data_IF_775426509149
#
_entry.id   IF_775426509149
#
_cell.length_a   1.000
_cell.length_b   1.000
_cell.length_c   1.000
_cell.angle_alpha   90.00
_cell.angle_beta   90.00
_cell.angle_gamma   90.00
#
_symmetry.space_group_name_H-M   'P 1'
#
loop_
_entity.id
_entity.type
_entity.pdbx_description
1 polymer ?
#
# COMPACT_ATOMS: atom_id res chain seq x y z
N UNK A 1 2.34 6.01 -28.97
CA UNK A 1 2.08 4.79 -27.61
C UNK A 1 3.19 5.04 -26.86
N UNK A 2 2.98 5.50 -25.79
CA UNK A 2 4.16 5.15 -24.86
C UNK A 2 4.25 3.48 -24.29
N UNK A 3 6.29 2.93 -24.76
CA UNK A 3 6.38 1.70 -25.06
C UNK A 3 6.43 1.05 -23.23
N UNK A 4 5.66 -0.15 -23.21
CA UNK A 4 5.67 -0.66 -21.65
C UNK A 4 7.00 -1.23 -21.85
N UNK A 5 8.17 -1.17 -20.70
CA UNK A 5 9.57 -2.30 -20.97
C UNK A 5 9.19 -3.10 -19.46
N UNK A 6 9.42 -4.34 -20.11
CA UNK A 6 9.94 -5.52 -19.15
C UNK A 6 10.83 -5.22 -17.81
N UNK A 7 10.35 -5.50 -16.82
CA UNK A 7 11.50 -5.46 -16.12
C UNK A 7 12.96 -5.51 -16.21
N UNK A 8 12.75 -7.04 -16.48
CA UNK A 8 14.31 -7.53 -16.96
C UNK A 8 14.79 -7.15 -18.18
N UNK A 9 14.15 -5.75 -18.62
CA UNK A 9 14.80 -5.42 -19.73
C UNK A 9 15.20 -3.93 -19.63
N UNK A 10 14.81 -3.64 -18.33
CA UNK A 10 14.78 -1.74 -18.23
C UNK A 10 15.74 -1.53 -17.59
N UNK A 11 16.26 -0.22 -18.39
CA UNK A 11 17.62 0.36 -18.25
C UNK A 11 17.21 1.75 -17.34
N UNK A 12 17.74 1.47 -15.82
CA UNK A 12 17.73 2.67 -15.05
C UNK A 12 18.18 3.71 -15.44
N UNK A 13 19.54 3.88 -16.42
CA UNK A 13 20.83 4.52 -16.82
C UNK A 13 19.94 5.93 -17.92
N UNK A 14 19.03 5.05 -18.47
CA UNK A 14 17.70 5.40 -18.99
C UNK A 14 17.00 6.63 -18.98
N UNK A 15 17.09 7.10 -17.31
CA UNK A 15 15.74 7.51 -16.66
C UNK A 15 16.31 9.26 -16.95
N UNK A 16 15.99 9.77 -17.07
CA UNK A 16 15.88 11.57 -17.09
C UNK A 16 15.05 12.04 -16.19
N UNK A 17 15.48 12.73 -15.23
CA UNK A 17 14.52 13.75 -14.40
C UNK A 17 14.48 15.12 -14.47
N UNK A 18 13.26 15.64 -14.47
CA UNK A 18 12.77 17.24 -14.82
C UNK A 18 12.99 17.64 -13.09
N UNK A 19 13.38 19.23 -13.75
CA UNK A 19 13.88 19.61 -12.20
C UNK A 19 12.46 20.07 -11.42
N UNK A 20 12.37 20.00 -10.10
CA UNK A 20 11.28 20.18 -9.54
C UNK A 20 10.62 21.52 -9.37
N UNK A 21 9.10 21.31 -10.05
CA UNK A 21 8.42 22.29 -10.37
C UNK A 21 7.40 22.52 -8.86
N UNK A 22 7.12 23.71 -8.39
CA UNK A 22 6.04 23.93 -7.62
C UNK A 22 4.39 23.64 -7.89
N UNK A 23 4.03 22.56 -6.81
CA UNK A 23 2.60 22.65 -7.66
C UNK A 23 1.59 22.19 -6.11
N UNK A 24 0.79 23.13 -6.03
CA UNK A 24 0.23 23.05 -4.85
C UNK A 24 0.53 22.62 -3.75
N UNK A 25 1.51 23.75 -2.69
CA UNK A 25 2.54 23.41 -1.88
C UNK A 25 3.67 22.40 -1.88
N UNK A 26 3.51 21.64 -2.56
CA UNK A 26 4.59 20.50 -2.95
C UNK A 26 5.30 20.84 -4.69
N UNK A 27 6.73 20.34 -4.06
CA UNK A 27 7.76 20.02 -5.60
C UNK A 27 7.58 19.03 -5.74
N UNK A 28 7.25 19.07 -7.30
CA UNK A 28 7.13 17.55 -8.27
C UNK A 28 7.82 18.00 -9.40
N UNK A 29 9.18 17.01 -9.46
CA UNK A 29 10.02 16.63 -10.49
C UNK A 29 9.43 15.43 -11.29
N UNK A 30 8.88 15.36 -12.96
CA UNK A 30 8.91 14.11 -13.48
C UNK A 30 10.09 13.32 -13.53
N UNK A 31 9.91 11.83 -14.10
CA UNK A 31 11.01 11.14 -14.24
C UNK A 31 10.17 10.81 -15.49
N UNK A 32 11.23 10.67 -16.87
CA UNK A 32 10.76 9.91 -18.22
C UNK A 32 11.79 8.96 -18.51
N UNK A 33 11.04 7.88 -19.45
CA UNK A 33 12.10 6.55 -19.44
C UNK A 33 12.39 7.51 -21.22
N UNK A 34 13.69 7.84 -21.68
CA UNK A 34 13.70 7.99 -23.07
C UNK A 34 13.16 8.72 -23.79
N UNK A 35 12.75 10.38 -23.23
CA UNK A 35 11.78 11.13 -23.16
C UNK A 35 10.14 10.38 -23.39
N UNK A 36 9.67 9.90 -22.54
CA UNK A 36 8.45 9.10 -22.71
C UNK A 36 8.08 8.55 -21.30
N UNK A 37 6.99 8.75 -20.79
CA UNK A 37 6.62 8.26 -20.04
C UNK A 37 7.04 6.81 -19.65
N UNK A 38 7.41 6.98 -18.19
CA UNK A 38 7.88 5.74 -17.62
C UNK A 38 7.60 4.32 -17.76
N UNK A 39 7.03 3.49 -18.04
CA UNK A 39 5.64 2.05 -17.80
C UNK A 39 6.37 0.74 -17.44
N UNK A 40 6.78 0.65 -16.33
CA UNK A 40 7.50 -0.87 -16.65
C UNK A 40 6.10 -2.02 -16.32
N UNK A 41 6.40 -3.52 -17.04
CA UNK A 41 5.22 -4.77 -16.43
C UNK A 41 6.71 -5.16 -15.39
N UNK A 42 5.95 -5.62 -14.47
CA UNK A 42 6.30 -6.71 -13.19
C UNK A 42 6.78 -8.08 -13.65
N UNK A 43 7.67 -8.53 -12.70
CA UNK A 43 7.18 -9.75 -12.83
C UNK A 43 5.91 -10.52 -12.29
N UNK A 44 5.57 -11.74 -12.40
CA UNK A 44 4.90 -12.72 -11.50
C UNK A 44 4.92 -11.89 -10.02
N UNK A 45 3.95 -11.85 -9.39
CA UNK A 45 3.82 -11.67 -7.94
C UNK A 45 2.41 -11.91 -7.10
N UNK A 46 2.51 -12.26 -6.19
CA UNK A 46 1.32 -12.80 -5.57
C UNK A 46 1.12 -11.83 -4.49
N UNK A 47 -0.44 -11.94 -4.66
CA UNK A 47 -1.01 -11.35 -3.46
C UNK A 47 -1.48 -11.11 -2.32
N UNK A 48 -0.16 -10.67 -1.43
CA UNK A 48 -0.55 -10.80 0.11
C UNK A 48 -1.66 -10.33 1.16
N UNK A 49 -1.80 -9.20 0.47
CA UNK A 49 -2.72 -8.25 1.42
C UNK A 49 -3.23 -7.01 0.17
N UNK A 50 -4.69 -6.40 0.60
CA UNK A 50 -4.94 -4.93 0.05
C UNK A 50 -5.56 -3.97 1.22
N UNK A 51 -4.54 -3.42 1.44
CA UNK A 51 -5.15 -2.05 2.43
C UNK A 51 -4.87 -0.90 1.94
N UNK A 52 -6.02 -0.07 2.71
CA UNK A 52 -6.16 1.39 2.62
C UNK A 52 -5.52 1.96 3.39
N UNK A 53 -4.80 2.81 3.63
CA UNK A 53 -4.07 4.17 4.29
C UNK A 53 -4.64 5.16 3.43
N UNK A 54 -5.06 6.24 4.58
CA UNK A 54 -5.47 7.69 4.42
C UNK A 54 -6.99 7.81 3.01
N UNK A 55 -7.21 6.92 2.60
CA UNK A 55 -8.79 6.70 2.04
C UNK A 55 -7.17 6.73 0.30
N UNK A 56 -6.16 6.19 0.62
CA UNK A 56 -5.37 5.48 -0.86
C UNK A 56 -5.18 3.91 -0.42
N UNK A 57 -5.32 3.06 -1.60
CA UNK A 57 -5.77 2.11 -1.88
C UNK A 57 -4.20 1.45 -1.95
N UNK A 58 -3.70 0.67 -1.76
CA UNK A 58 -2.41 -0.06 -2.10
C UNK A 58 -2.82 -1.76 -2.07
N UNK A 59 -1.94 -2.35 -2.92
CA UNK A 59 -1.50 -3.76 -2.88
C UNK A 59 -0.62 -4.20 -2.59
N UNK A 60 -0.89 -4.90 -1.58
CA UNK A 60 0.80 -5.61 -0.98
C UNK A 60 1.05 -7.23 -1.25
N UNK A 61 2.17 -6.85 -2.65
CA UNK A 61 2.98 -7.88 -3.08
C UNK A 61 4.21 -8.48 -2.70
N UNK A 62 3.95 -10.08 -2.94
CA UNK A 62 4.97 -10.91 -2.25
C UNK A 62 6.05 -11.20 -3.26
N UNK A 63 7.18 -11.03 -3.25
CA UNK A 63 8.45 -11.24 -4.14
C UNK A 63 8.46 -12.32 -4.24
N UNK A 64 8.43 -13.37 -5.68
CA UNK A 64 9.09 -14.86 -5.44
C UNK A 64 10.17 -15.27 -4.95
N UNK A 65 10.57 -16.37 -3.89
CA UNK A 65 11.72 -16.60 -3.63
C UNK A 65 12.62 -16.69 -4.44
N UNK A 66 12.52 -17.29 -5.20
CA UNK A 66 13.28 -18.01 -6.78
C UNK A 66 12.97 -17.13 -7.87
N UNK A 67 13.12 -15.99 -7.60
CA UNK A 67 13.31 -14.55 -8.74
C UNK A 67 12.55 -12.94 -7.86
N UNK A 68 14.17 -12.32 -7.67
CA UNK A 68 13.98 -11.53 -7.34
C UNK A 68 14.61 -10.53 -7.92
N UNK A 69 14.47 -10.53 -9.37
CA UNK A 69 14.86 -9.74 -10.35
C UNK A 69 13.58 -8.04 -10.40
N UNK A 70 12.78 -8.08 -10.08
CA UNK A 70 11.62 -7.28 -9.92
C UNK A 70 12.47 -5.99 -8.43
N UNK A 71 12.15 -6.71 -7.72
CA UNK A 71 12.75 -6.69 -6.13
C UNK A 71 14.26 -5.46 -6.22
N UNK A 72 14.89 -6.46 -7.49
CA UNK A 72 16.04 -5.66 -7.21
C UNK A 72 16.43 -4.64 -7.96
N UNK A 73 15.72 -4.96 -9.23
CA UNK A 73 15.54 -3.44 -10.10
C UNK A 73 14.39 -2.16 -9.36
N UNK A 74 14.09 -2.35 -8.21
CA UNK A 74 13.02 -1.50 -7.41
C UNK A 74 14.10 -1.28 -6.09
N UNK A 75 15.07 -1.81 -6.08
CA UNK A 75 16.31 -1.35 -5.39
C UNK A 75 16.96 -0.40 -5.82
N UNK A 76 17.25 -0.66 -6.91
CA UNK A 76 18.33 -0.25 -7.82
C UNK A 76 18.12 1.42 -8.28
N UNK A 77 16.48 1.25 -8.56
CA UNK A 77 16.03 2.42 -8.71
C UNK A 77 15.66 3.93 -7.52
N UNK A 78 15.74 3.32 -6.15
CA UNK A 78 15.33 3.98 -4.69
C UNK A 78 17.15 4.63 -4.92
N UNK A 79 17.90 3.52 -4.92
CA UNK A 79 19.31 3.82 -5.23
C UNK A 79 19.84 5.59 -6.44
N UNK A 80 19.25 5.32 -7.86
CA UNK A 80 19.21 5.92 -8.53
C UNK A 80 18.41 6.98 -8.37
N UNK A 81 17.44 7.14 -7.99
CA UNK A 81 16.68 8.35 -7.78
C UNK A 81 17.28 9.04 -6.44
N UNK A 82 17.98 8.57 -5.56
CA UNK A 82 18.65 9.39 -4.24
C UNK A 82 19.92 9.97 -4.69
N UNK A 83 21.07 9.31 -5.77
CA UNK A 83 21.78 9.55 -6.35
C UNK A 83 21.86 10.89 -7.07
N UNK A 84 20.43 10.24 -8.49
CA UNK A 84 20.25 11.72 -9.33
C UNK A 84 19.47 13.29 -7.86
N UNK A 85 18.95 12.51 -7.19
CA UNK A 85 18.72 14.45 -6.26
C UNK A 85 19.62 14.84 -5.97
N UNK A 86 20.55 13.64 -5.14
CA UNK A 86 21.65 14.60 -4.92
C UNK A 86 22.55 15.09 -6.01
N UNK A 87 22.87 14.59 -6.64
CA UNK A 87 23.39 15.35 -8.34
C UNK A 87 22.80 16.16 -8.80
N UNK A 88 21.75 16.83 -8.58
CA UNK A 88 21.19 18.00 -8.86
C UNK A 88 20.57 18.89 -8.07
N UNK A 89 20.72 18.28 -6.77
CA UNK A 89 20.24 19.39 -5.65
C UNK A 89 20.79 20.54 -5.72
N UNK A 90 21.45 21.40 -5.96
CA UNK A 90 22.11 22.58 -5.83
C UNK A 90 21.33 23.08 -7.32
N UNK A 91 21.17 22.70 -8.40
CA UNK A 91 20.44 23.29 -9.71
C UNK A 91 19.16 22.80 -8.95
N UNK A 92 18.36 21.83 -8.45
CA UNK A 92 17.31 21.93 -7.97
C UNK A 92 16.71 22.84 -7.06
N UNK A 93 17.60 22.94 -5.73
CA UNK A 93 17.08 23.59 -4.72
C UNK A 93 18.15 24.63 -4.41
N UNK A 94 19.01 25.55 -5.34
CA UNK A 94 19.57 26.33 -4.85
C UNK A 94 20.90 25.77 -3.81
N UNK A 95 21.30 24.72 -3.48
CA UNK A 95 21.97 24.66 -2.43
C UNK A 95 21.93 22.72 -2.48
N UNK A 96 23.57 22.56 -2.26
CA UNK A 96 23.90 21.39 -2.49
C UNK A 96 23.33 20.91 -0.75
N UNK A 97 22.49 19.75 -1.27
CA UNK A 97 22.01 18.60 -0.04
C UNK A 97 23.46 17.64 0.53
N UNK A 98 23.69 17.46 1.20
CA UNK A 98 24.72 16.35 1.93
C UNK A 98 23.90 14.77 1.80
N UNK A 99 23.96 13.85 1.20
CA UNK A 99 23.69 12.75 0.86
C UNK A 99 22.85 11.97 2.12
N UNK A 100 23.38 11.95 3.42
CA UNK A 100 22.78 11.85 4.51
C UNK A 100 21.54 12.47 5.31
N UNK A 101 21.43 13.67 4.44
CA UNK A 101 20.45 14.52 4.69
C UNK A 101 19.69 13.78 3.22
N UNK A 102 19.91 13.35 2.77
CA UNK A 102 18.79 13.24 1.14
C UNK A 102 18.15 11.48 1.64
N UNK A 103 18.95 10.29 2.27
CA UNK A 103 19.00 9.81 2.67
C UNK A 103 17.60 9.38 4.00
N UNK A 104 18.17 10.15 5.00
CA UNK A 104 16.93 10.49 5.82
C UNK A 104 16.02 10.80 5.53
N UNK A 105 15.60 11.49 4.34
CA UNK A 105 14.14 12.57 3.76
C UNK A 105 13.81 11.45 3.01
N UNK A 106 14.51 10.32 2.16
CA UNK A 106 13.99 9.65 1.11
C UNK A 106 13.21 8.35 1.65
N UNK A 107 12.07 8.27 1.47
CA UNK A 107 11.08 6.97 1.47
C UNK A 107 10.94 6.24 0.13
N UNK A 108 11.81 5.34 0.86
CA UNK A 108 12.13 4.09 -0.35
C UNK A 108 10.57 3.11 -0.70
N UNK A 109 10.43 2.51 -2.06
CA UNK A 109 9.27 1.82 -2.77
C UNK A 109 9.89 0.41 -1.68
N UNK A 110 11.25 0.19 -1.78
CA UNK A 110 11.37 -0.64 -0.99
C UNK A 110 11.48 -0.77 0.60
N UNK A 111 11.35 -1.79 1.06
CA UNK A 111 11.60 -1.49 2.17
C UNK A 111 12.16 -3.01 3.29
N UNK A 112 12.94 -2.71 4.19
CA UNK A 112 13.86 -3.93 4.45
C UNK A 112 13.07 -4.88 5.05
N UNK A 113 13.49 -6.25 4.56
CA UNK A 113 13.28 -7.58 5.76
C UNK A 113 13.81 -7.85 6.40
N UNK A 114 13.14 -8.64 7.06
CA UNK A 114 14.09 -9.79 7.96
C UNK A 114 14.89 -10.65 7.28
N UNK A 115 15.67 -11.73 7.40
CA UNK A 115 17.00 -12.62 6.97
C UNK A 115 15.77 -13.80 6.54
N UNK A 116 14.85 -14.01 7.33
CA UNK A 116 14.11 -15.64 7.11
C UNK A 116 12.56 -14.51 6.43
N UNK A 117 12.32 -13.37 6.35
CA UNK A 117 11.18 -12.83 5.57
C UNK A 117 11.09 -13.25 4.05
N UNK A 118 10.15 -13.69 2.94
CA UNK A 118 10.16 -12.92 2.06
C UNK A 118 9.83 -11.53 1.96
N UNK A 119 10.24 -10.32 0.64
CA UNK A 119 9.94 -9.14 0.88
C UNK A 119 8.84 -8.99 0.06
N UNK A 120 8.57 -7.83 0.25
CA UNK A 120 6.81 -7.47 -0.13
C UNK A 120 7.12 -5.99 -1.00
N UNK A 121 6.08 -5.68 -1.76
CA UNK A 121 6.16 -4.52 -2.40
C UNK A 121 4.82 -3.64 -1.79
N UNK A 122 4.49 -2.49 -1.48
CA UNK A 122 3.35 -1.58 -1.35
C UNK A 122 3.05 -1.17 -2.74
N UNK A 123 2.63 -1.57 -3.76
CA UNK A 123 1.98 -0.71 -4.54
C UNK A 123 0.61 0.00 -4.77
N UNK A 124 0.67 1.66 -5.12
CA UNK A 124 -0.04 1.94 -4.77
C UNK A 124 -1.59 1.75 -5.83
N UNK A 125 -2.41 1.93 -5.95
CA UNK A 125 -3.65 2.00 -6.50
C UNK A 125 -4.41 3.11 -6.64
N UNK A 126 -4.63 3.79 -7.67
CA UNK A 126 -4.79 4.79 -8.33
C UNK A 126 -6.76 4.93 -7.96
N UNK A 127 -7.00 5.86 -7.35
CA UNK A 127 -8.66 6.32 -7.14
C UNK A 127 -8.95 7.25 -7.18
N UNK A 128 -10.44 7.14 -7.76
CA UNK A 128 -11.13 8.81 -8.29
C UNK A 128 -12.16 8.53 -7.79
N UNK A 129 -12.96 8.97 -6.66
CA UNK A 129 -14.46 9.10 -6.31
C UNK A 129 -14.86 7.54 -5.85
N UNK A 130 -14.13 7.13 -4.79
CA UNK A 130 -13.95 5.55 -5.08
C UNK A 130 -13.83 4.16 -6.06
N UNK A 131 -13.19 4.84 -7.21
CA UNK A 131 -13.44 4.08 -8.23
C UNK A 131 -11.77 3.97 -8.58
N UNK A 132 -11.80 2.29 -8.70
CA UNK A 132 -10.07 2.11 -9.06
C UNK A 132 -10.46 2.28 -10.72
N UNK A 133 -8.96 3.42 -10.83
CA UNK A 133 -8.63 3.66 -12.13
C UNK A 133 -7.40 3.19 -12.95
N UNK A 134 -7.38 1.65 -12.02
CA UNK A 134 -6.74 0.70 -12.97
C UNK A 134 -7.33 -0.36 -13.63
N UNK A 135 -7.35 -0.46 -14.93
CA UNK A 135 -7.22 -1.34 -15.73
C UNK A 135 -7.23 -2.84 -15.19
N UNK A 136 -8.12 -3.85 -14.93
CA UNK A 136 -7.87 -4.84 -14.80
C UNK A 136 -8.20 -6.18 -15.78
N UNK A 137 -7.61 -7.37 -15.81
CA UNK A 137 -8.25 -8.16 -16.85
C UNK A 137 -7.71 -9.83 -16.21
N UNK A 138 -8.31 -10.67 -16.88
CA UNK A 138 -8.49 -11.81 -16.64
C UNK A 138 -7.51 -12.45 -17.32
N UNK A 139 -7.38 -13.80 -17.66
CA UNK A 139 -6.32 -15.17 -18.38
C UNK A 139 -6.44 -14.55 -20.23
N UNK A 140 -7.97 -14.53 -20.18
CA UNK A 140 -8.31 -14.51 -21.59
C UNK A 140 -8.45 -13.02 -21.88
N UNK A 141 -7.88 -11.89 -21.11
CA UNK A 141 -7.71 -10.09 -21.47
C UNK A 141 -9.16 -9.64 -21.58
N UNK A 142 -10.04 -10.34 -20.84
CA UNK A 142 -11.34 -9.47 -20.47
C UNK A 142 -11.39 -8.75 -19.55
N UNK A 143 -12.18 -7.67 -19.43
CA UNK A 143 -12.10 -6.27 -18.04
C UNK A 143 -12.71 -7.24 -17.48
N UNK A 144 -12.35 -7.33 -15.62
CA UNK A 144 -13.07 -7.85 -14.48
C UNK A 144 -12.93 -6.17 -13.56
N UNK A 145 -13.92 -6.56 -12.77
CA UNK A 145 -13.70 -5.75 -11.36
C UNK A 145 -12.19 -6.12 -10.54
N UNK A 146 -11.88 -4.75 -9.64
CA UNK A 146 -10.90 -4.77 -8.64
C UNK A 146 -11.00 -6.06 -7.54
N UNK A 147 -12.31 -6.10 -7.33
CA UNK A 147 -12.57 -6.95 -6.10
C UNK A 147 -12.39 -8.85 -6.67
N UNK A 148 -12.53 -8.94 -7.84
CA UNK A 148 -11.87 -10.49 -8.72
C UNK A 148 -10.30 -11.11 -8.15
N UNK A 149 -9.75 -9.54 -7.67
CA UNK A 149 -8.05 -10.54 -7.10
C UNK A 149 -8.29 -10.04 -5.36
N UNK A 150 -7.94 -11.14 -4.77
CA UNK A 150 -8.16 -11.44 -3.69
C UNK A 150 -6.40 -11.70 -3.01
N UNK A 151 -6.23 -11.58 -1.89
CA UNK A 151 -5.27 -12.64 -1.31
C UNK A 151 -4.86 -13.83 -1.78
N UNK A 152 -3.88 -14.51 -2.36
CA UNK A 152 -2.81 -15.35 -2.78
C UNK A 152 -3.16 -15.93 -4.58
N UNK A 153 -3.97 -14.66 -5.14
CA UNK A 153 -3.87 -14.27 -6.32
C UNK A 153 -2.76 -13.97 -6.81
N UNK A 154 -2.39 -14.76 -7.98
CA UNK A 154 -0.78 -14.67 -8.67
C UNK A 154 -1.43 -13.52 -10.05
N UNK A 155 -0.30 -12.20 -9.86
CA UNK A 155 -0.92 -11.28 -11.19
C UNK A 155 0.77 -10.78 -11.50
N UNK A 156 0.32 -10.11 -12.57
CA UNK A 156 1.26 -9.18 -13.40
C UNK A 156 0.16 -8.02 -13.45
N UNK A 157 1.59 -7.09 -12.83
CA UNK A 157 1.47 -5.45 -13.08
C UNK A 157 1.98 -4.56 -14.34
N UNK A 158 1.05 -3.56 -14.62
CA UNK A 158 2.05 -1.92 -15.10
C UNK A 158 2.12 -1.04 -14.31
N UNK A 159 3.44 -0.45 -13.86
CA UNK A 159 3.50 0.55 -12.95
C UNK A 159 4.00 1.73 -13.86
N UNK A 160 3.50 2.75 -13.79
CA UNK A 160 3.61 4.08 -13.91
C UNK A 160 4.42 5.06 -12.61
N UNK A 161 6.25 4.99 -13.09
CA UNK A 161 6.97 5.66 -12.70
C UNK A 161 6.96 7.29 -13.05
N UNK A 162 6.26 7.91 -12.63
CA UNK A 162 5.88 9.17 -12.84
C UNK A 162 6.73 10.91 -12.54
N UNK A 163 7.39 10.14 -11.09
CA UNK A 163 8.10 11.60 -10.79
C UNK A 163 9.16 11.42 -9.51
N UNK A 164 9.45 12.10 -9.31
CA UNK A 164 9.72 12.28 -7.59
C UNK A 164 9.10 13.66 -6.90
N UNK A 165 8.21 13.15 -5.85
CA UNK A 165 7.42 14.32 -5.08
C UNK A 165 7.81 14.31 -3.75
N UNK A 166 8.42 16.00 -3.51
CA UNK A 166 8.84 16.92 -2.23
C UNK A 166 7.95 16.96 -1.63
N UNK A 167 8.38 16.78 -0.30
CA UNK A 167 7.01 17.42 0.83
C UNK A 167 7.80 17.86 1.88
N UNK A 168 7.30 18.71 2.90
CA UNK A 168 8.33 19.84 3.60
C UNK A 168 9.30 18.78 4.19
N UNK A 169 9.10 17.24 4.59
CA UNK A 169 9.96 16.46 5.81
C UNK A 169 10.75 15.58 5.16
N UNK A 170 10.05 14.82 4.04
CA UNK A 170 10.58 13.74 3.25
C UNK A 170 10.24 13.89 1.92
N UNK A 171 10.91 13.18 0.95
CA UNK A 171 10.30 12.89 -1.02
C UNK A 171 10.56 11.47 -1.05
N UNK A 172 9.87 10.82 -1.94
CA UNK A 172 9.81 9.17 -2.85
C UNK A 172 9.11 9.52 -4.21
N UNK A 173 9.76 8.11 -4.58
CA UNK A 173 8.66 8.20 -5.97
C UNK A 173 7.74 8.16 -5.78
N UNK A 174 6.95 8.91 -6.75
CA UNK A 174 5.14 8.78 -7.37
C UNK A 174 5.42 7.37 -7.95
N UNK A 175 4.69 6.60 -8.18
CA UNK A 175 4.33 5.34 -8.79
C UNK A 175 2.98 5.04 -8.34
N UNK A 176 2.68 4.56 -9.51
CA UNK A 176 1.11 3.60 -9.04
C UNK A 176 1.04 2.39 -10.70
N UNK A 177 -0.15 1.57 -9.92
CA UNK A 177 -0.34 0.89 -10.71
C UNK A 177 -1.51 1.37 -12.18
N UNK A 178 -1.00 0.93 -13.04
CA UNK A 178 -2.09 1.25 -14.43
C UNK A 178 -2.78 -0.09 -14.74
N UNK A 179 -2.19 -0.72 -15.00
CA UNK A 179 -2.93 -2.05 -15.53
C UNK A 179 -2.47 -3.14 -14.65
N UNK A 180 -3.35 -4.33 -14.25
CA UNK A 180 -3.01 -5.69 -13.96
C UNK A 180 -4.01 -6.44 -14.80
N UNK A 181 -2.97 -7.88 -15.00
CA UNK A 181 -3.43 -9.22 -15.48
C UNK A 181 -3.52 -10.26 -14.29
N UNK A 182 -4.44 -10.66 -14.31
CA UNK A 182 -4.86 -11.84 -12.68
C UNK A 182 -4.07 -13.11 -13.81
N UNK A 183 -3.29 -13.66 -13.07
CA UNK A 183 -2.66 -15.04 -13.81
C UNK A 183 -3.08 -16.12 -13.43
N UNK A 184 -3.65 -16.26 -11.76
CA UNK A 184 -4.19 -17.41 -11.30
C UNK A 184 -4.85 -16.51 -10.39
N UNK A 185 -6.30 -17.32 -9.87
CA UNK A 185 -6.79 -16.90 -8.61
C UNK A 185 -6.75 -18.51 -7.86
N UNK A 186 -6.82 -18.46 -6.70
CA UNK A 186 -6.76 -19.64 -5.53
C UNK A 186 -8.57 -19.05 -6.12
N UNK A 187 -9.10 -20.08 -6.48
CA UNK A 187 -10.72 -20.02 -6.26
C UNK A 187 -10.60 -21.54 -5.59
N UNK A 188 -10.77 -21.13 -3.88
CA UNK A 188 -11.57 -22.43 -3.25
C UNK A 188 -13.23 -22.25 -4.12
N UNK A 189 -13.47 -23.51 -4.72
CA UNK A 189 -14.93 -24.16 -5.20
C UNK A 189 -15.55 -25.05 -3.90
N UNK A 190 -16.36 -24.13 -3.59
CA UNK A 190 -16.50 -25.00 -2.39
C UNK A 190 -17.72 -25.92 -2.97
N UNK A 191 -17.45 -26.95 -2.74
CA UNK A 191 -18.50 -27.65 -3.48
C UNK A 191 -20.16 -27.60 -3.45
N UNK A 192 -21.09 -27.35 -4.33
CA UNK A 192 -22.57 -26.69 -3.76
C UNK A 192 -22.94 -28.19 -3.06
N UNK A 193 -22.63 -29.70 -2.98
CA UNK A 193 -22.96 -30.50 -2.21
C UNK A 193 -22.48 -30.70 -1.19
N UNK A 194 -22.86 -31.13 -0.18
CA UNK A 194 -22.78 -31.29 1.71
C UNK A 194 -21.62 -32.45 0.78
N UNK A 195 -20.29 -32.64 1.70
CA UNK A 195 -19.49 -33.43 1.22
C UNK A 195 -18.59 -34.41 2.79
N UNK A 196 -19.90 -33.95 3.81
CA UNK A 196 -19.90 -34.26 5.20
C UNK A 196 -20.49 -35.60 5.45
N UNK A 197 -19.72 -36.77 5.11
CA UNK A 197 -19.97 -38.08 5.64
C UNK A 197 -20.37 -37.95 7.43
N UNK A 198 -21.15 -38.65 7.58
CA UNK A 198 -21.17 -39.13 9.33
C UNK A 198 -20.71 -40.68 9.19
N UNK A 199 -19.74 -40.84 10.09
CA UNK A 199 -19.60 -42.37 10.41
C UNK A 199 -20.98 -43.23 11.22
N UNK A 200 -21.18 -44.20 10.97
CA UNK A 200 -22.49 -44.64 11.92
C UNK A 200 -21.95 -44.58 13.48
N UNK A 201 -20.70 -44.30 13.95
CA UNK A 201 -20.11 -44.38 15.40
C UNK A 201 -20.61 -42.87 15.72
N UNK A 202 -20.77 -41.97 15.23
CA UNK A 202 -21.51 -40.31 15.37
C UNK A 202 -22.85 -40.44 15.85
N UNK A 203 -24.08 -42.05 15.81
CA UNK A 203 -25.56 -41.41 15.71
C UNK A 203 -25.31 -42.20 17.65
N UNK A 204 -24.20 -42.50 17.95
CA UNK A 204 -24.32 -43.46 19.11
C UNK A 204 -23.92 -42.54 20.30
N UNK A 205 -23.53 -40.99 20.75
CA UNK A 205 -22.81 -39.99 21.29
C UNK A 205 -23.82 -39.21 21.69
N UNK A 206 -24.91 -39.38 22.29
CA UNK A 206 -25.84 -38.14 22.87
C UNK A 206 -24.62 -37.52 23.80
N UNK A 207 -24.03 -37.08 23.41
CA UNK A 207 -22.66 -36.25 24.29
C UNK A 207 -23.31 -34.48 24.23
N UNK A 208 -24.33 -33.88 24.79
CA UNK A 208 -24.31 -32.88 25.06
C UNK A 208 -22.89 -32.17 25.75
N UNK A 209 -22.29 -32.00 24.33
CA UNK A 209 -21.20 -31.13 24.16
C UNK A 209 -21.82 -29.70 25.02
N UNK A 210 -21.21 -29.08 25.95
CA UNK A 210 -21.77 -28.33 26.76
C UNK A 210 -21.21 -26.99 25.66
N UNK A 211 -21.85 -26.34 24.76
CA UNK A 211 -22.05 -25.26 23.56
C UNK A 211 -22.48 -24.11 24.14
N UNK A 212 -22.86 -24.27 24.98
CA UNK A 212 -23.40 -23.24 26.19
C UNK A 212 -22.47 -22.41 26.50
N UNK A 213 -21.23 -22.83 27.48
CA UNK A 213 -20.06 -22.26 27.98
C UNK A 213 -18.99 -21.73 27.09
N UNK A 214 -19.31 -22.04 25.80
CA UNK A 214 -18.23 -21.25 24.52
C UNK A 214 -19.03 -19.90 24.39
N UNK A 215 -20.43 -20.07 24.12
CA UNK A 215 -21.62 -19.32 23.81
C UNK A 215 -21.67 -17.78 24.57
N UNK A 216 -21.34 -18.56 25.88
CA UNK A 216 -21.28 -17.32 26.89
C UNK A 216 -19.90 -16.58 27.38
N UNK A 217 -18.83 -17.16 27.39
CA UNK A 217 -17.55 -16.24 26.97
C UNK A 217 -17.87 -15.43 26.02
N UNK A 218 -18.39 -16.15 24.86
CA UNK A 218 -18.25 -15.20 23.64
C UNK A 218 -18.81 -13.51 24.13
N UNK A 219 -20.50 -14.15 24.54
CA UNK A 219 -21.26 -12.75 24.62
C UNK A 219 -20.60 -11.73 25.86
N UNK A 220 -20.04 -12.43 26.98
CA UNK A 220 -19.47 -11.51 27.73
C UNK A 220 -18.47 -11.06 27.53
N UNK A 221 -17.31 -11.64 26.54
CA UNK A 221 -16.50 -10.35 25.89
C UNK A 221 -16.58 -9.58 25.18
N UNK A 222 -18.07 -10.14 24.43
CA UNK A 222 -18.63 -9.23 23.43
C UNK A 222 -18.75 -7.94 24.28
N UNK A 223 -20.04 -8.17 25.32
CA UNK A 223 -20.75 -7.00 26.39
C UNK A 223 -19.62 -5.78 27.20
N UNK A 224 -18.44 -6.59 27.65
CA UNK A 224 -16.58 -6.12 28.03
C UNK A 224 -16.78 -4.94 26.88
N UNK A 225 -16.32 -5.29 25.65
CA UNK A 225 -16.15 -4.83 24.23
C UNK A 225 -16.66 -3.48 24.27
N UNK A 226 -18.47 -3.65 24.12
CA UNK A 226 -19.26 -2.43 23.85
C UNK A 226 -19.21 -1.44 25.22
N UNK A 227 -19.27 -2.32 26.51
CA UNK A 227 -19.22 -1.27 27.22
C UNK A 227 -17.76 -0.65 27.21
N UNK A 228 -16.91 -0.81 26.95
CA UNK A 228 -15.87 0.16 26.77
C UNK A 228 -15.71 0.80 25.72
N UNK A 229 -16.11 0.19 24.45
CA UNK A 229 -16.60 1.29 23.66
C UNK A 229 -17.38 2.53 23.87
N UNK A 230 -18.37 2.26 24.68
CA UNK A 230 -18.71 3.59 25.60
C UNK A 230 -18.61 4.45 26.06
N UNK A 231 -17.55 3.82 27.23
CA UNK A 231 -16.80 4.33 27.93
C UNK A 231 -15.94 5.38 27.47
N UNK A 232 -14.92 4.40 26.60
CA UNK A 232 -14.25 5.72 25.17
C UNK A 232 -14.63 6.84 24.56
N UNK A 233 -15.62 6.80 24.18
CA UNK A 233 -16.55 7.55 23.59
C UNK A 233 -17.22 8.94 24.26
N UNK A 234 -17.75 8.50 25.52
CA UNK A 234 -17.97 9.49 26.54
C UNK A 234 -16.50 9.94 26.81
N UNK A 235 -15.39 9.73 27.40
CA UNK A 235 -14.08 10.20 27.32
C UNK A 235 -13.82 11.29 26.28
N UNK A 236 -13.33 11.12 24.80
CA UNK A 236 -13.69 11.57 24.63
C UNK A 236 -14.39 12.88 24.03
N UNK A 237 -15.61 12.60 24.57
CA UNK A 237 -16.92 13.90 24.43
C UNK A 237 -16.27 15.12 25.68
N UNK A 238 -16.33 14.60 27.05
CA UNK A 238 -15.54 15.20 27.99
C UNK A 238 -14.07 15.72 27.42
N UNK A 239 -13.34 15.15 26.84
CA UNK A 239 -12.09 15.68 26.27
C UNK A 239 -11.90 17.19 25.81
N UNK A 240 -13.29 16.63 24.91
CA UNK A 240 -13.70 17.97 23.67
C UNK A 240 -13.90 19.30 24.68
N UNK A 241 -14.82 18.91 25.69
CA UNK A 241 -15.53 20.03 25.85
C UNK A 241 -14.20 20.64 27.28
N UNK A 242 -13.37 20.09 27.79
CA UNK A 242 -11.93 20.36 28.46
C UNK A 242 -11.07 21.16 27.84
N UNK A 243 -11.22 20.54 26.25
CA UNK A 243 -10.25 21.37 25.42
C UNK A 243 -10.88 22.54 25.35
N UNK A 244 -12.14 22.96 25.19
CA UNK A 244 -13.25 24.01 24.81
C UNK A 244 -12.74 25.07 26.12
N UNK A 245 -13.38 24.81 27.31
CA UNK A 245 -12.75 25.35 28.35
C UNK A 245 -11.68 26.07 28.46
N UNK A 246 -10.61 25.33 28.59
CA UNK A 246 -8.90 25.95 28.34
C UNK A 246 -8.54 26.22 27.44
N UNK A 247 -9.29 26.11 26.37
CA UNK A 247 -9.10 27.72 25.32
C UNK A 247 -9.93 28.66 25.53
N UNK A 248 -11.01 29.28 26.54
CA UNK A 248 -11.41 30.24 26.91
C UNK A 248 -10.89 30.45 28.01
N UNK A 249 -10.34 30.21 29.25
CA UNK A 249 -9.74 30.51 29.99
C UNK A 249 -8.30 31.25 29.43
N UNK A 250 -7.75 30.43 28.43
CA UNK A 250 -6.65 31.37 28.17
C UNK A 250 -6.87 32.16 27.20
N UNK A 251 -8.15 32.55 26.75
CA UNK A 251 -8.28 33.91 25.75
C UNK A 251 -8.61 35.00 27.35
N UNK A 252 -9.41 34.20 28.50
CA UNK A 252 -9.96 35.38 29.44
C UNK A 252 -8.70 36.18 30.03
N UNK A 253 -7.52 35.14 30.38
CA UNK A 253 -5.90 35.54 30.77
C UNK A 253 -5.37 36.34 29.68
N UNK A 254 -4.86 36.10 28.41
CA UNK A 254 -4.77 36.98 27.69
C UNK A 254 -5.32 38.32 27.12
N UNK A 255 -6.87 38.96 27.46
CA UNK A 255 -7.05 39.85 27.64
C UNK A 255 -6.65 40.18 28.93
N UNK A 256 -6.57 40.40 30.25
CA UNK A 256 -6.25 40.66 31.18
C UNK A 256 -4.70 41.12 31.57
N UNK A 257 -3.86 40.75 30.11
CA UNK A 257 -2.53 41.12 30.41
C UNK A 257 -2.84 42.74 29.40
#
# INVERSE_FOLDING_TARGET
MSEVIRHNKFDISSLHYSKPVNQNNLYYGSIDYNNNPCYIQTAKLVVEDIKEVNKQKYIVLKVDPDDFSFYDLLVKLDDHNLSSTYKFSKEWFNKELPMDILEKMYRRITLPFKKDDVPTIDLKIPVIKNNVQSKIYDQSNNVIEFDKITKGSTIICIIHIKGLKFLKKDYYCDNYITQIKLCESITYSIPNKCLIEFDEEDNTHDNKYDYEILDEEIIQKNKEKLDLEEQFSELEKKLIEDTKILSELKQKIDNLK
#
